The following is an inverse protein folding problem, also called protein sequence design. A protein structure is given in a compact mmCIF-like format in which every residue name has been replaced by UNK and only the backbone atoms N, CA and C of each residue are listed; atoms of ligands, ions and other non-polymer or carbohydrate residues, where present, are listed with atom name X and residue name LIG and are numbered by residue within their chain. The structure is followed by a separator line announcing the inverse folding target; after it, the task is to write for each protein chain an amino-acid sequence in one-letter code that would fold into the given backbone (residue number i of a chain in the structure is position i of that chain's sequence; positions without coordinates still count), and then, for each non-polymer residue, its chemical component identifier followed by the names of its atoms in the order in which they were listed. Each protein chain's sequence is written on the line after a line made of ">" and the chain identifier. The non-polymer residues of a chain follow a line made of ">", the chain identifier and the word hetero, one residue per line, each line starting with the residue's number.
data_IF_653847420854
#
_entry.id   IF_653847420854
#
_cell.length_a   1.000
_cell.length_b   1.000
_cell.length_c   1.000
_cell.angle_alpha   90.00
_cell.angle_beta   90.00
_cell.angle_gamma   90.00
#
_symmetry.space_group_name_H-M   'P 1'
#
loop_
_entity.id
_entity.type
_entity.pdbx_description
1 polymer ?
#
# COMPACT_ATOMS: atom_id res chain seq x y z
N UNK A 1 24.44 24.34 19.95
CA UNK A 1 24.77 23.23 19.34
C UNK A 1 22.83 23.51 18.94
N UNK A 2 22.44 24.02 17.63
CA UNK A 2 21.21 23.56 17.54
C UNK A 2 20.24 22.15 17.52
N UNK A 3 19.97 21.60 18.16
CA UNK A 3 18.91 20.17 18.00
C UNK A 3 18.28 20.76 16.84
N UNK A 4 18.48 20.13 15.76
CA UNK A 4 17.83 19.83 14.51
C UNK A 4 17.14 18.51 14.41
N UNK A 5 15.67 18.68 15.04
CA UNK A 5 15.06 17.52 15.37
C UNK A 5 15.29 16.89 14.03
N UNK A 6 15.51 15.23 14.14
CA UNK A 6 15.14 14.81 12.91
C UNK A 6 14.01 14.78 11.58
N UNK A 7 13.68 15.01 10.93
CA UNK A 7 12.10 15.52 10.52
C UNK A 7 11.91 13.93 9.51
N UNK A 8 10.77 13.23 10.23
CA UNK A 8 10.42 12.22 9.19
C UNK A 8 9.92 12.48 7.77
N UNK A 9 10.46 11.68 6.93
CA UNK A 9 9.65 12.04 5.32
C UNK A 9 8.26 11.28 5.37
N UNK A 10 8.06 9.87 6.65
CA UNK A 10 7.32 9.28 5.95
C UNK A 10 6.30 8.58 7.38
N UNK A 11 5.33 9.50 7.56
CA UNK A 11 4.42 8.50 8.71
C UNK A 11 2.93 8.30 8.61
N UNK A 12 2.71 7.70 9.36
CA UNK A 12 1.60 7.36 9.26
C UNK A 12 0.51 7.80 8.78
N UNK A 13 -1.01 7.24 8.36
CA UNK A 13 -1.77 7.77 7.42
C UNK A 13 -3.08 7.01 7.47
N UNK A 14 -3.83 7.47 7.20
CA UNK A 14 -5.96 6.57 7.15
C UNK A 14 -5.31 5.50 6.21
N UNK A 15 -5.96 4.47 6.49
CA UNK A 15 -5.98 3.40 5.14
C UNK A 15 -7.18 3.55 4.72
N UNK A 16 -8.26 3.46 5.77
CA UNK A 16 -9.95 3.76 5.28
C UNK A 16 -10.18 3.73 3.84
N UNK A 17 -9.80 4.87 3.02
CA UNK A 17 -9.59 5.00 1.41
C UNK A 17 -9.20 3.63 0.41
N UNK A 18 -8.63 3.08 1.16
CA UNK A 18 -8.29 1.52 0.50
C UNK A 18 -8.99 0.21 1.22
N UNK A 19 -9.50 0.16 2.31
CA UNK A 19 -10.74 -0.82 2.76
C UNK A 19 -11.18 -1.49 1.63
N UNK A 20 -12.46 -0.86 0.90
CA UNK A 20 -12.75 -1.85 0.13
C UNK A 20 -12.02 -1.21 -1.45
N UNK A 21 -11.65 -2.76 -1.57
CA UNK A 21 -11.00 -3.18 -2.77
C UNK A 21 -11.98 -4.12 -3.77
N UNK A 22 -11.51 -4.18 -4.92
CA UNK A 22 -12.28 -4.55 -5.91
C UNK A 22 -11.98 -6.65 -6.49
N UNK A 23 -11.63 -6.91 -5.21
CA UNK A 23 -11.92 -8.21 -5.35
C UNK A 23 -12.34 -8.82 -4.19
N UNK A 24 -13.20 -8.43 -3.40
CA UNK A 24 -13.69 -8.88 -2.78
C UNK A 24 -13.11 -9.18 -0.94
N UNK A 25 -11.81 -9.01 -1.10
CA UNK A 25 -11.01 -8.98 0.49
C UNK A 25 -10.67 -7.26 0.52
N UNK A 26 -10.90 -7.38 1.33
CA UNK A 26 -10.59 -5.86 2.27
C UNK A 26 -9.00 -5.38 2.20
N UNK A 27 -8.79 -3.95 1.38
CA UNK A 27 -7.16 -3.60 1.25
C UNK A 27 -6.62 -4.29 0.54
N UNK A 28 -7.20 -5.37 -0.50
CA UNK A 28 -6.46 -5.81 -1.58
C UNK A 28 -6.92 -5.16 -3.24
N UNK A 29 -6.42 -4.33 -3.66
CA UNK A 29 -6.97 -4.04 -4.66
C UNK A 29 -6.27 -4.73 -6.19
N UNK A 30 -6.24 -5.61 -7.21
CA UNK A 30 -6.03 -5.90 -8.49
C UNK A 30 -6.33 -5.29 -9.69
N UNK A 31 -5.72 -5.22 -10.58
CA UNK A 31 -5.66 -4.17 -11.72
C UNK A 31 -5.22 -5.32 -13.26
N UNK A 32 -5.74 -5.41 -13.63
CA UNK A 32 -5.80 -6.42 -15.15
C UNK A 32 -5.49 -5.24 -16.54
N UNK A 33 -4.12 -5.47 -17.19
CA UNK A 33 -4.05 -5.11 -18.43
C UNK A 33 -5.06 -5.67 -19.37
N UNK A 34 -5.92 -6.75 -19.33
CA UNK A 34 -5.98 -7.36 -20.19
C UNK A 34 -5.17 -7.96 -21.38
N UNK A 35 -4.10 -7.81 -21.50
CA UNK A 35 -2.81 -8.26 -22.27
C UNK A 35 -2.01 -9.66 -21.53
N UNK A 36 -1.91 -10.74 -22.44
CA UNK A 36 -1.07 -12.02 -21.70
C UNK A 36 0.13 -11.02 -21.11
N UNK A 37 0.32 -11.84 -19.76
CA UNK A 37 1.74 -11.05 -18.94
C UNK A 37 2.34 -11.32 -17.96
N UNK A 38 3.14 -10.76 -16.84
CA UNK A 38 3.43 -11.18 -15.90
C UNK A 38 2.10 -10.59 -14.48
N UNK A 39 2.16 -11.79 -13.64
CA UNK A 39 1.42 -10.97 -12.36
C UNK A 39 1.86 -10.81 -11.32
N UNK A 40 2.65 -9.85 -10.65
CA UNK A 40 2.93 -8.93 -9.85
C UNK A 40 1.99 -8.26 -8.73
N UNK A 41 2.75 -8.84 -7.39
CA UNK A 41 1.91 -8.56 -6.43
C UNK A 41 3.26 -7.70 -5.50
N UNK A 42 2.65 -6.02 -4.91
CA UNK A 42 3.40 -6.03 -4.11
C UNK A 42 2.67 -5.42 -2.84
N UNK A 43 3.27 -5.94 -1.28
CA UNK A 43 2.86 -6.41 -0.37
C UNK A 43 2.98 -5.27 0.90
N UNK A 44 2.33 -4.38 1.28
CA UNK A 44 2.59 -3.58 2.18
C UNK A 44 2.30 -4.32 3.18
N UNK A 45 3.01 -3.37 4.54
CA UNK A 45 2.62 -3.95 6.33
C UNK A 45 2.64 -5.14 6.75
N UNK A 46 3.95 -5.97 6.54
CA UNK A 46 3.75 -7.75 6.50
C UNK A 46 3.78 -7.05 8.37
N UNK A 47 4.47 -6.34 8.81
CA UNK A 47 4.41 -5.94 9.88
C UNK A 47 3.80 -4.18 10.14
N UNK A 48 3.41 -4.56 11.15
CA UNK A 48 2.36 -3.08 11.42
C UNK A 48 3.01 -1.78 11.96
N UNK A 49 3.96 -1.61 11.88
CA UNK A 49 4.72 -0.45 12.07
C UNK A 49 5.90 0.04 10.63
N UNK A 50 6.15 -1.22 9.46
CA UNK A 50 6.77 -0.76 8.17
C UNK A 50 5.88 0.59 7.62
N UNK A 51 6.07 2.09 7.78
CA UNK A 51 5.09 2.56 7.08
C UNK A 51 5.77 2.82 5.58
N UNK A 52 7.14 2.64 5.26
CA UNK A 52 7.54 2.88 3.88
C UNK A 52 6.46 2.12 3.03
N UNK A 53 6.79 0.78 3.16
CA UNK A 53 5.73 0.01 2.56
C UNK A 53 4.10 0.45 2.04
N UNK A 54 3.73 0.95 3.04
CA UNK A 54 2.43 1.18 3.32
C UNK A 54 2.01 2.55 2.27
N UNK A 55 3.08 3.86 2.64
CA UNK A 55 3.06 5.02 1.94
C UNK A 55 3.36 4.54 0.26
N UNK A 56 4.35 3.90 -0.03
CA UNK A 56 4.45 3.66 -1.38
C UNK A 56 3.32 2.97 -2.07
N UNK A 57 2.32 1.76 -1.16
CA UNK A 57 1.58 1.58 -2.13
C UNK A 57 -0.14 2.32 -2.21
N UNK A 58 0.10 2.94 -0.93
CA UNK A 58 -1.06 4.14 -1.21
C UNK A 58 -1.04 5.65 -2.45
N UNK A 59 0.40 5.28 -2.38
CA UNK A 59 1.17 6.45 -3.68
C UNK A 59 0.67 5.80 -4.70
N UNK A 60 0.79 4.54 -5.06
CA UNK A 60 0.48 3.70 -6.21
C UNK A 60 -0.64 3.83 -6.49
N UNK A 61 -2.44 3.97 -5.51
CA UNK A 61 -3.74 3.92 -5.50
C UNK A 61 -3.56 4.81 -5.74
N UNK A 62 -3.27 6.11 -5.42
CA UNK A 62 -3.52 7.54 -5.04
C UNK A 62 -3.66 8.37 -6.49
N UNK A 63 -2.43 7.55 -7.30
CA UNK A 63 -1.75 7.59 -8.93
C UNK A 63 -2.67 6.85 -9.92
N UNK A 64 -3.12 6.24 -9.54
CA UNK A 64 -4.13 5.12 -9.96
C UNK A 64 -2.89 4.23 -11.24
N UNK A 65 -2.11 4.12 -10.51
CA UNK A 65 -1.15 3.19 -11.66
C UNK A 65 -1.89 2.05 -11.90
N UNK A 66 -1.45 1.62 -12.91
CA UNK A 66 -1.93 -0.06 -13.93
C UNK A 66 -1.09 -0.52 -14.70
N UNK A 67 -1.07 -1.83 -14.74
CA UNK A 67 0.15 -2.35 -15.36
C UNK A 67 -0.41 -2.26 -16.74
N UNK A 68 0.60 -1.66 -17.51
CA UNK A 68 1.08 -2.17 -19.20
C UNK A 68 0.36 -3.74 -19.94
N UNK A 69 0.94 -4.23 -19.39
CA UNK A 69 0.95 -5.65 -19.62
C UNK A 69 0.72 -6.85 -18.12
N UNK A 70 -0.05 -7.58 -18.60
CA UNK A 70 -0.62 -8.57 -17.80
C UNK A 70 -1.10 -8.21 -16.11
N UNK A 71 -1.07 -8.28 -14.86
CA UNK A 71 -1.75 -8.11 -13.90
C UNK A 71 -1.04 -7.33 -12.88
N UNK A 72 -1.42 -6.31 -11.53
CA UNK A 72 -0.76 -5.63 -10.65
C UNK A 72 -1.89 -6.07 -9.73
N UNK A 73 -1.59 -6.62 -8.45
CA UNK A 73 -1.88 -6.58 -7.12
C UNK A 73 -1.02 -6.33 -6.12
N UNK A 74 -1.78 -4.80 -5.80
CA UNK A 74 -1.41 -3.93 -4.78
C UNK A 74 -2.10 -4.36 -3.30
N UNK A 75 -1.57 -4.82 -2.10
CA UNK A 75 -2.25 -4.96 -0.77
C UNK A 75 -1.60 -4.36 0.36
N UNK A 76 -2.46 -3.95 1.67
CA UNK A 76 -2.03 -3.83 2.89
C UNK A 76 -2.37 -4.89 3.62
N UNK A 77 -1.61 -6.06 3.93
CA UNK A 77 -1.79 -7.56 4.47
C UNK A 77 -1.92 -7.46 5.80
N UNK A 78 -1.76 -6.90 6.87
CA UNK A 78 -1.56 -6.21 8.56
C UNK A 78 -2.36 -4.94 9.13
N UNK A 79 -3.60 -4.71 8.31
CA UNK A 79 -3.94 -3.33 9.02
C UNK A 79 -4.18 -3.44 10.21
N UNK A 80 -4.80 -4.52 10.53
CA UNK A 80 -5.18 -5.00 12.16
C UNK A 80 -4.16 -4.51 13.11
N UNK A 81 -2.67 -5.37 12.92
CA UNK A 81 -1.52 -4.85 13.44
C UNK A 81 -1.26 -3.47 13.49
N UNK A 82 -1.03 -2.53 12.30
CA UNK A 82 -1.04 -0.89 11.99
C UNK A 82 -1.84 -0.10 12.96
N UNK A 83 -2.97 -0.34 13.27
CA UNK A 83 -3.93 0.14 13.49
C UNK A 83 -3.63 0.17 15.40
N UNK A 84 -3.06 -1.22 15.38
CA UNK A 84 -3.01 -1.63 17.12
C UNK A 84 -0.96 -0.87 17.75
N UNK A 85 -0.86 -0.17 16.33
CA UNK A 85 0.68 0.44 16.72
C UNK A 85 0.62 1.69 17.20
N UNK A 86 1.36 2.04 18.89
CA UNK A 86 1.60 3.19 19.46
C UNK A 86 2.96 3.43 19.82
#
# INVERSE_FOLDING_TARGET
>A
MQNEGSTFEVLPRSLDAYRAGNTGVDYVHRFDSGKPGPHVLVNALTHGNEFCGMVAVAGLLDSAVRPKIGILTLSFANVGAYESFT
#
